data_IF_370102893012
#
_entry.id   IF_370102893012
#
_cell.length_a   1.000
_cell.length_b   1.000
_cell.length_c   1.000
_cell.angle_alpha   90.00
_cell.angle_beta   90.00
_cell.angle_gamma   90.00
#
_symmetry.space_group_name_H-M   'P 1'
#
loop_
_entity.id
_entity.type
_entity.pdbx_description
1 polymer ?
#
# COMPACT_ATOMS: atom_id res chain seq x y z
N UNK A 1 -7.91 -3.90 27.92
CA UNK A 1 -8.23 -3.63 26.70
C UNK A 1 -7.06 -3.14 25.78
N UNK A 2 -6.85 -1.83 26.65
CA UNK A 2 -5.52 -1.02 26.05
C UNK A 2 -4.27 -2.04 24.99
N UNK A 3 -4.13 -3.25 25.68
CA UNK A 3 -3.00 -4.00 25.14
C UNK A 3 -3.26 -4.68 23.38
N UNK A 4 -4.51 -4.89 23.61
CA UNK A 4 -5.54 -5.11 22.27
C UNK A 4 -4.79 -4.45 21.06
N UNK A 5 -5.52 -3.29 21.54
CA UNK A 5 -5.65 -1.76 20.61
C UNK A 5 -4.01 -1.58 20.19
N UNK A 6 -3.17 -1.88 21.05
CA UNK A 6 -1.91 -1.58 20.87
C UNK A 6 -0.95 -2.64 19.67
N UNK A 7 -1.62 -3.89 20.16
CA UNK A 7 -1.01 -5.07 19.75
C UNK A 7 -1.51 -5.22 18.15
N UNK A 8 -3.00 -4.72 17.57
CA UNK A 8 -3.70 -4.70 16.75
C UNK A 8 -2.82 -3.35 15.54
N UNK A 9 -2.65 -2.73 16.53
CA UNK A 9 -1.98 -1.24 15.56
C UNK A 9 -0.40 -1.76 15.35
N UNK A 10 0.50 -2.53 15.80
CA UNK A 10 1.43 -2.51 15.78
C UNK A 10 1.56 -4.11 14.57
N UNK A 11 0.57 -5.43 14.47
CA UNK A 11 0.39 -6.03 13.29
C UNK A 11 -0.50 -5.17 12.24
N UNK A 12 -0.93 -4.43 12.09
CA UNK A 12 -1.09 -3.57 10.98
C UNK A 12 0.27 -2.75 10.63
N UNK A 13 1.41 -1.89 11.27
CA UNK A 13 2.02 -1.01 10.92
C UNK A 13 3.54 -2.62 10.31
N UNK A 14 3.44 -3.33 11.14
CA UNK A 14 3.79 -4.28 9.86
C UNK A 14 3.67 -4.74 8.67
N UNK A 15 2.06 -5.20 8.68
CA UNK A 15 2.01 -5.13 7.19
C UNK A 15 2.18 -3.65 6.57
N UNK A 16 1.82 -2.95 6.78
CA UNK A 16 2.29 -1.69 6.10
C UNK A 16 3.32 -1.29 5.53
N UNK A 17 4.75 -1.95 5.92
CA UNK A 17 5.83 -2.15 6.26
C UNK A 17 6.33 -2.98 5.38
N UNK A 18 5.71 -3.94 5.23
CA UNK A 18 6.17 -5.17 4.44
C UNK A 18 5.60 -5.00 3.05
N UNK A 19 4.28 -3.78 2.81
CA UNK A 19 3.91 -3.50 1.49
C UNK A 19 4.66 -2.37 1.00
N UNK A 20 5.44 -1.88 1.40
CA UNK A 20 6.46 -0.79 0.73
C UNK A 20 7.37 -1.11 -0.37
N UNK A 21 8.02 -2.52 -0.56
CA UNK A 21 9.22 -2.95 -1.44
C UNK A 21 8.24 -3.30 -2.35
N UNK A 22 7.12 -3.77 -1.94
CA UNK A 22 5.88 -4.35 -3.20
C UNK A 22 5.67 -2.92 -4.12
N UNK A 23 4.97 -2.23 -3.86
CA UNK A 23 4.88 -0.88 -4.34
C UNK A 23 5.85 -0.05 -4.93
N UNK A 24 7.25 0.43 -4.16
CA UNK A 24 8.40 0.43 -5.00
C UNK A 24 8.85 -0.34 -6.01
N UNK A 25 8.98 -1.53 -5.87
CA UNK A 25 8.62 -2.57 -7.69
C UNK A 25 8.16 -2.55 -7.96
N UNK A 26 7.08 -2.03 -8.13
CA UNK A 26 5.88 -1.95 -9.22
C UNK A 26 5.83 -0.17 -9.44
N UNK A 27 6.37 0.73 -9.05
CA UNK A 27 6.56 1.74 -9.72
C UNK A 27 7.71 1.62 -10.75
N UNK A 28 9.03 1.28 -10.26
CA UNK A 28 10.21 1.15 -10.74
C UNK A 28 9.50 0.27 -11.95
N UNK A 29 8.87 -0.94 -12.02
CA UNK A 29 8.75 -1.49 -13.31
C UNK A 29 7.55 -0.45 -14.42
N UNK A 30 6.96 0.54 -13.97
CA UNK A 30 6.63 1.23 -14.13
C UNK A 30 7.40 2.11 -15.09
N UNK A 31 8.08 2.66 -14.52
CA UNK A 31 9.04 3.57 -14.90
C UNK A 31 10.02 2.89 -16.08
N UNK A 32 10.46 1.42 -15.69
CA UNK A 32 11.17 0.79 -16.79
C UNK A 32 10.58 0.91 -17.97
N UNK A 33 9.29 -0.20 -17.68
CA UNK A 33 8.12 -0.01 -19.12
C UNK A 33 8.21 1.14 -19.64
N UNK A 34 7.55 2.50 -19.22
CA UNK A 34 7.99 3.73 -19.35
C UNK A 34 8.84 4.14 -20.59
N UNK A 35 10.42 4.13 -20.00
CA UNK A 35 11.50 4.83 -20.77
C UNK A 35 12.36 3.90 -21.64
N UNK A 36 11.50 2.43 -21.34
CA UNK A 36 12.10 1.75 -22.88
C UNK A 36 12.06 2.06 -23.88
N UNK A 37 12.61 2.09 -25.25
CA UNK A 37 12.17 2.39 -26.26
C UNK A 37 11.78 1.12 -27.26
N UNK A 38 10.81 0.55 -27.71
CA UNK A 38 11.07 -0.39 -28.49
C UNK A 38 9.96 -0.26 -29.62
N UNK A 39 10.75 -1.01 -30.60
CA UNK A 39 10.86 -0.62 -32.11
C UNK A 39 8.93 -1.41 -32.46
N UNK A 40 8.05 -0.75 -33.36
CA UNK A 40 6.89 -0.56 -33.63
C UNK A 40 6.52 -2.25 -34.02
N UNK A 41 5.37 -2.48 -33.57
CA UNK A 41 4.62 -3.68 -33.87
C UNK A 41 4.02 -4.84 -32.47
N UNK A 42 4.03 -5.93 -32.73
CA UNK A 42 3.74 -7.04 -31.98
C UNK A 42 4.45 -6.96 -30.08
N UNK A 43 5.31 -6.47 -30.21
CA UNK A 43 6.57 -6.05 -29.10
C UNK A 43 5.61 -4.73 -28.14
N UNK A 44 5.33 -3.76 -28.76
CA UNK A 44 4.34 -2.37 -28.77
C UNK A 44 3.32 -2.67 -27.86
N UNK A 45 2.78 -4.27 -28.51
CA UNK A 45 1.06 -4.12 -27.42
C UNK A 45 1.44 -4.91 -26.54
N UNK A 46 2.22 -6.10 -26.63
CA UNK A 46 2.69 -6.57 -25.24
C UNK A 46 3.67 -5.58 -24.41
N UNK A 47 3.95 -4.87 -24.41
CA UNK A 47 4.20 -3.85 -23.76
C UNK A 47 3.45 -2.83 -22.93
N UNK A 48 2.29 -2.45 -23.94
CA UNK A 48 1.06 -1.78 -23.21
C UNK A 48 1.02 -2.93 -22.11
N UNK A 49 0.35 -4.21 -22.58
CA UNK A 49 -0.40 -5.01 -22.04
C UNK A 49 -0.21 -4.96 -20.14
N UNK A 50 1.62 -4.99 -20.35
CA UNK A 50 2.86 -4.93 -19.65
C UNK A 50 2.35 -3.81 -18.41
N UNK A 51 2.53 -2.71 -19.11
CA UNK A 51 2.42 -1.47 -18.32
C UNK A 51 0.83 -1.20 -17.94
N UNK A 52 -0.37 -1.66 -18.43
CA UNK A 52 -1.67 -1.53 -17.72
C UNK A 52 -1.72 -2.76 -16.55
N UNK A 53 -1.22 -3.94 -16.88
CA UNK A 53 -0.71 -4.38 -15.59
C UNK A 53 -0.18 -3.94 -14.31
N UNK A 54 0.56 -3.36 -14.51
CA UNK A 54 1.92 -2.49 -13.71
C UNK A 54 1.22 -1.70 -12.75
N UNK A 55 0.33 -1.06 -13.77
CA UNK A 55 -0.39 0.25 -13.50
C UNK A 55 -1.34 -0.21 -12.43
N UNK A 56 -2.41 -1.42 -12.64
CA UNK A 56 -3.65 -1.79 -12.29
C UNK A 56 -2.40 -2.68 -10.41
N UNK A 57 -1.71 -3.53 -10.50
CA UNK A 57 -0.94 -3.64 -9.32
C UNK A 57 -0.47 -2.74 -8.53
N UNK A 58 0.32 -1.61 -8.96
CA UNK A 58 0.56 -0.58 -8.32
C UNK A 58 -0.68 0.24 -8.10
N UNK A 59 -2.01 0.34 -8.28
CA UNK A 59 -2.94 1.30 -8.06
C UNK A 59 -3.88 0.33 -6.76
N UNK A 60 -4.07 -1.27 -7.16
CA UNK A 60 -4.27 -1.83 -5.74
C UNK A 60 -3.68 -1.82 -4.54
N UNK A 61 -1.93 -2.10 -4.51
CA UNK A 61 -1.25 -1.96 -3.66
C UNK A 61 -1.32 -0.51 -2.98
N UNK A 62 -1.54 0.34 -3.58
CA UNK A 62 -1.68 1.94 -2.85
C UNK A 62 -2.79 1.91 -2.63
N UNK A 63 -4.32 1.41 -2.93
CA UNK A 63 -5.14 1.25 -2.15
C UNK A 63 -5.16 0.41 -0.65
N UNK A 64 -4.60 -0.46 -0.56
CA UNK A 64 -4.08 -1.59 0.26
C UNK A 64 -3.80 -0.60 1.08
N UNK A 65 -2.48 0.32 1.00
CA UNK A 65 -1.64 1.08 1.90
C UNK A 65 -2.15 1.83 2.17
N UNK A 66 -3.44 2.81 1.77
CA UNK A 66 -4.71 3.62 2.25
C UNK A 66 -5.32 2.83 3.18
N UNK A 67 -6.18 1.60 3.09
CA UNK A 67 -6.89 1.17 3.87
C UNK A 67 -6.14 0.87 4.68
N UNK A 68 -4.72 0.00 5.24
CA UNK A 68 -4.15 -0.07 6.35
C UNK A 68 -4.01 1.51 7.10
N UNK A 69 -3.62 2.80 6.86
CA UNK A 69 -3.50 3.86 7.39
C UNK A 69 -4.67 4.58 7.94
N UNK A 70 -5.92 4.19 7.07
CA UNK A 70 -7.00 4.46 8.03
C UNK A 70 -6.96 3.74 9.56
N UNK A 71 -7.19 2.45 8.88
CA UNK A 71 -7.49 1.68 9.97
C UNK A 71 -6.42 1.84 11.26
N UNK A 72 -5.28 1.95 11.33
CA UNK A 72 -4.27 2.31 11.57
C UNK A 72 -4.82 3.50 12.89
N UNK A 73 -4.92 4.97 12.05
CA UNK A 73 -5.46 6.06 12.48
C UNK A 73 -6.93 5.53 13.28
N UNK A 74 -8.18 4.99 12.83
CA UNK A 74 -9.15 4.58 13.90
C UNK A 74 -8.67 4.16 14.77
N UNK A 75 -7.82 2.80 14.95
CA UNK A 75 -7.51 2.79 16.29
C UNK A 75 -6.46 3.29 17.30
N UNK A 76 -6.05 4.31 16.14
CA UNK A 76 -5.19 5.24 17.26
C UNK A 76 -6.38 6.10 17.78
N UNK A 77 -7.22 6.75 17.29
CA UNK A 77 -8.19 7.12 17.90
C UNK A 77 -9.20 6.91 18.86
N UNK A 78 -9.84 5.42 18.52
CA UNK A 78 -10.44 4.66 19.71
C UNK A 78 -9.58 4.29 21.12
N UNK A 79 -8.08 3.78 20.64
CA UNK A 79 -7.11 4.00 22.24
C UNK A 79 -6.82 5.71 22.79
N UNK A 80 -7.07 6.36 22.64
CA UNK A 80 -6.80 8.02 22.86
C UNK A 80 -7.83 8.42 23.49
N UNK A 81 -9.34 7.71 23.01
CA UNK A 81 -10.79 8.13 23.41
C UNK A 81 -10.67 7.12 24.59
N UNK A 82 -10.45 5.91 24.61
CA UNK A 82 -10.74 4.61 25.86
C UNK A 82 -9.62 5.43 27.10
N UNK A 83 -8.73 6.17 26.61
CA UNK A 83 -8.05 6.44 28.09
C UNK A 83 -8.05 7.93 28.75
N UNK A 84 -8.86 8.68 27.48
CA UNK A 84 -10.03 9.72 28.49
C UNK A 84 -11.03 9.49 29.22
N UNK A 85 -11.73 8.38 29.04
CA UNK A 85 -12.59 7.79 29.48
C UNK A 85 -12.45 6.73 30.56
N UNK A 86 -11.62 6.61 30.70
CA UNK A 86 -10.81 5.90 31.59
C UNK A 86 -9.52 6.59 32.75
N UNK A 87 -9.68 8.14 32.60
CA UNK A 87 -9.48 9.26 33.00
C UNK A 87 -10.52 9.92 34.00
N UNK A 88 -11.94 9.60 33.75
CA UNK A 88 -12.84 10.64 34.63
C UNK A 88 -13.56 9.55 35.41
#
# INVERSE_FOLDING_TARGET
>A
MHDHFRRRIEVLTARLNSLRPGLERARQSITRLENDTVPAGATALARAAQLSAARAMAATLAERERHLLVAIRSLHAELTDQQLTEHE
#
